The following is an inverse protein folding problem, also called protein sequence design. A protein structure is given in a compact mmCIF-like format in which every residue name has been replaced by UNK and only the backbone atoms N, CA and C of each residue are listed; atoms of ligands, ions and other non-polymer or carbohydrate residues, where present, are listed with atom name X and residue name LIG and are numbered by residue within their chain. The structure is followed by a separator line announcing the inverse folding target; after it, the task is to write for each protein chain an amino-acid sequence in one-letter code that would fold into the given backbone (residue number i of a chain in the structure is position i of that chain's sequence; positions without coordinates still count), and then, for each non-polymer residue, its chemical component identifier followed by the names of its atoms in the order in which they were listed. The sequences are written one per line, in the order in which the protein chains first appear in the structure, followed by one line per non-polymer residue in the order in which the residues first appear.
data_IF_031719710995
#
_entry.id   IF_031719710995
#
_cell.length_a   1.000
_cell.length_b   1.000
_cell.length_c   1.000
_cell.angle_alpha   90.00
_cell.angle_beta   90.00
_cell.angle_gamma   90.00
#
_symmetry.space_group_name_H-M   'P 1'
#
loop_
_entity.id
_entity.type
_entity.pdbx_description
1 polymer ?
#
# COMPACT_ATOMS: atom_id res chain seq x y z
N UNK A 1 -39.47 2.00 -22.96
CA UNK A 1 -37.89 1.40 -23.26
C UNK A 1 -37.26 1.91 -21.37
N UNK A 2 -36.94 0.82 -21.38
CA UNK A 2 -36.31 0.54 -19.68
C UNK A 2 -34.89 1.08 -19.57
N UNK A 3 -34.15 1.89 -19.54
CA UNK A 3 -33.09 2.27 -20.20
C UNK A 3 -32.28 2.05 -18.98
N UNK A 4 -32.62 1.81 -17.64
CA UNK A 4 -32.52 1.69 -16.16
C UNK A 4 -31.11 0.35 -16.03
N UNK A 5 -31.65 -0.53 -17.09
CA UNK A 5 -31.26 -1.90 -16.59
C UNK A 5 -29.52 -1.98 -16.47
N UNK A 6 -28.48 -1.22 -17.36
CA UNK A 6 -27.36 -1.42 -17.73
C UNK A 6 -26.00 -0.82 -16.60
N UNK A 7 -26.78 0.06 -16.05
CA UNK A 7 -25.93 1.24 -15.10
C UNK A 7 -25.84 0.23 -14.26
N UNK A 8 -27.01 0.16 -13.36
CA UNK A 8 -27.17 -0.98 -12.52
C UNK A 8 -26.16 -1.85 -12.46
N UNK A 9 -26.03 -2.99 -13.51
CA UNK A 9 -25.68 -4.03 -13.71
C UNK A 9 -23.79 -3.55 -13.38
N UNK A 10 -23.48 -2.76 -14.44
CA UNK A 10 -21.77 -2.25 -14.47
C UNK A 10 -21.62 -1.64 -13.31
N UNK A 11 -22.42 -0.64 -12.58
CA UNK A 11 -21.98 -0.80 -10.64
C UNK A 11 -21.73 -1.78 -9.71
N UNK A 12 -22.55 -2.69 -10.19
CA UNK A 12 -22.27 -4.15 -9.03
C UNK A 12 -21.11 -4.84 -9.40
N UNK A 13 -20.90 -5.39 -10.54
CA UNK A 13 -19.72 -5.57 -11.47
C UNK A 13 -18.14 -4.92 -11.29
N UNK A 14 -18.42 -3.58 -10.89
CA UNK A 14 -17.24 -3.06 -10.65
C UNK A 14 -16.90 -2.77 -8.91
N UNK A 15 -17.88 -3.27 -8.17
CA UNK A 15 -17.53 -2.99 -7.02
C UNK A 15 -17.16 -4.83 -6.77
N UNK A 16 -17.92 -5.67 -7.13
CA UNK A 16 -17.51 -6.99 -6.97
C UNK A 16 -16.42 -7.27 -7.06
N UNK A 17 -15.61 -6.81 -8.43
CA UNK A 17 -14.42 -6.79 -8.36
C UNK A 17 -13.07 -5.85 -7.95
N UNK A 18 -13.75 -4.74 -6.98
CA UNK A 18 -13.13 -4.18 -6.49
C UNK A 18 -12.73 -4.88 -5.36
N UNK A 19 -13.45 -5.62 -4.66
CA UNK A 19 -13.50 -6.38 -3.55
C UNK A 19 -12.90 -7.50 -3.46
N UNK A 20 -12.91 -7.83 -4.89
CA UNK A 20 -12.20 -9.28 -5.13
C UNK A 20 -10.77 -8.86 -4.99
N UNK A 21 -10.19 -8.08 -5.50
CA UNK A 21 -9.40 -7.13 -5.57
C UNK A 21 -8.27 -6.72 -4.42
N UNK A 22 -9.24 -6.07 -3.17
CA UNK A 22 -8.54 -5.93 -2.06
C UNK A 22 -8.76 -7.67 -1.52
N UNK A 23 -9.34 -8.44 -1.46
CA UNK A 23 -9.20 -9.61 -0.75
C UNK A 23 -8.18 -10.39 -1.06
N UNK A 24 -7.55 -10.35 -2.51
CA UNK A 24 -6.35 -10.86 -3.29
C UNK A 24 -4.86 -10.36 -2.58
N UNK A 25 -5.23 -8.81 -2.57
CA UNK A 25 -4.24 -7.98 -1.78
C UNK A 25 -4.17 -8.54 -0.55
N UNK A 26 -5.11 -8.38 0.10
CA UNK A 26 -4.58 -9.00 1.36
C UNK A 26 -3.78 -10.05 1.81
N UNK A 27 -4.34 -11.26 1.13
CA UNK A 27 -3.62 -12.75 0.91
C UNK A 27 -2.33 -12.06 0.48
N UNK A 28 -1.84 -11.86 -0.50
CA UNK A 28 -0.63 -11.22 -1.20
C UNK A 28 0.36 -10.57 0.08
N UNK A 29 -0.25 -9.53 0.72
CA UNK A 29 0.28 -8.60 1.80
C UNK A 29 0.80 -9.83 2.95
N UNK A 30 0.30 -10.81 3.24
CA UNK A 30 0.56 -11.64 3.74
C UNK A 30 2.04 -12.71 3.75
N UNK A 31 1.42 -13.31 2.13
CA UNK A 31 1.86 -14.49 1.58
C UNK A 31 3.52 -13.82 1.13
N UNK A 32 3.68 -12.45 0.77
CA UNK A 32 5.00 -11.90 0.56
C UNK A 32 5.36 -10.88 1.65
N UNK A 33 5.00 -11.60 2.83
CA UNK A 33 5.73 -10.93 4.01
C UNK A 33 5.79 -9.96 4.83
N UNK A 34 4.78 -9.14 3.99
CA UNK A 34 4.56 -7.69 3.62
C UNK A 34 4.39 -6.96 5.46
N UNK A 35 3.48 -7.76 5.88
CA UNK A 35 2.93 -7.69 6.88
C UNK A 35 4.25 -7.98 8.54
N UNK A 36 5.35 -9.10 8.23
CA UNK A 36 5.86 -8.97 8.93
C UNK A 36 6.38 -7.45 9.56
N UNK A 37 6.73 -6.23 8.35
CA UNK A 37 7.09 -5.32 9.06
C UNK A 37 6.09 -3.62 8.73
N UNK A 38 5.66 -3.98 8.16
CA UNK A 38 4.13 -3.05 7.90
C UNK A 38 3.00 -3.28 8.42
N UNK A 39 2.39 -2.37 10.16
CA UNK A 39 1.81 -2.85 10.81
C UNK A 39 0.28 -2.26 9.85
N UNK A 40 -0.72 -2.95 10.32
CA UNK A 40 -2.84 -2.38 9.62
C UNK A 40 -2.94 -2.56 10.68
N UNK A 41 -3.04 -2.98 11.55
CA UNK A 41 -4.45 -2.81 12.59
C UNK A 41 -3.10 -2.49 14.18
N UNK A 42 -3.86 -1.56 15.10
CA UNK A 42 -3.40 -1.21 15.91
C UNK A 42 -3.36 -2.09 17.72
N UNK A 43 -4.10 -3.39 17.28
CA UNK A 43 -3.90 -4.42 17.93
C UNK A 43 -3.07 -5.56 17.80
N UNK A 44 -2.31 -5.70 16.82
CA UNK A 44 -1.50 -6.65 16.23
C UNK A 44 -0.01 -6.25 16.26
N UNK A 45 0.71 -7.02 16.84
CA UNK A 45 2.32 -6.48 17.13
C UNK A 45 2.52 -6.51 15.91
N UNK A 46 3.72 -6.09 15.41
CA UNK A 46 4.82 -5.62 14.64
C UNK A 46 5.96 -5.26 14.79
N UNK A 47 7.07 -6.11 15.64
CA UNK A 47 7.53 -5.74 16.11
C UNK A 47 9.11 -5.37 15.25
N UNK A 48 9.27 -5.79 14.69
CA UNK A 48 10.13 -5.52 13.52
C UNK A 48 9.79 -4.53 12.46
N UNK A 49 8.38 -4.58 12.57
CA UNK A 49 8.07 -3.02 11.56
C UNK A 49 8.90 -1.57 12.88
N UNK A 50 8.52 -1.70 14.42
CA UNK A 50 8.91 -0.79 15.21
C UNK A 50 10.43 -0.79 15.19
N UNK A 51 11.18 -1.88 15.37
CA UNK A 51 12.35 -2.05 15.39
C UNK A 51 12.86 -1.01 13.76
N UNK A 52 12.53 -1.51 12.82
CA UNK A 52 12.85 -0.70 11.40
C UNK A 52 12.30 0.85 11.38
N UNK A 53 11.26 1.31 12.43
CA UNK A 53 10.98 2.51 12.10
C UNK A 53 9.54 2.20 11.24
N UNK A 54 9.27 1.35 10.30
CA UNK A 54 8.65 0.94 8.66
C UNK A 54 7.26 1.89 8.96
N UNK A 55 6.95 2.22 7.89
CA UNK A 55 5.67 2.75 7.32
C UNK A 55 4.45 1.72 8.28
N UNK A 56 3.60 2.34 8.80
CA UNK A 56 2.22 1.85 9.24
C UNK A 56 1.11 2.59 7.56
N UNK A 57 0.22 1.40 8.39
CA UNK A 57 -1.02 1.47 7.20
C UNK A 57 -1.96 1.68 7.95
N UNK A 58 -2.34 2.41 9.18
CA UNK A 58 -3.06 2.91 9.51
C UNK A 58 -3.73 3.93 9.81
N UNK A 59 -5.01 4.71 10.13
CA UNK A 59 -5.63 5.80 10.18
C UNK A 59 -6.04 6.90 8.75
N UNK A 60 -5.53 7.74 8.85
CA UNK A 60 -5.78 8.89 7.27
C UNK A 60 -4.24 8.88 6.57
N UNK A 61 -3.77 8.06 5.63
CA UNK A 61 -2.59 7.82 5.27
C UNK A 61 -2.15 7.90 3.89
N UNK A 62 -3.39 7.71 2.96
CA UNK A 62 -3.30 7.61 1.36
C UNK A 62 -3.62 9.11 1.02
N UNK A 63 -2.75 9.32 0.00
CA UNK A 63 -2.87 10.59 -0.87
C UNK A 63 -2.61 12.04 0.05
N UNK A 64 -1.48 11.03 1.53
CA UNK A 64 -1.23 12.09 2.18
C UNK A 64 0.48 12.70 2.61
N UNK A 65 0.81 13.86 2.08
CA UNK A 65 2.40 14.03 1.98
C UNK A 65 3.42 12.89 2.60
N UNK A 66 4.18 13.33 3.14
CA UNK A 66 5.50 12.49 3.61
C UNK A 66 7.21 12.54 3.28
N UNK A 67 7.68 12.83 3.62
CA UNK A 67 9.30 13.52 3.82
C UNK A 67 10.03 11.67 3.64
N UNK A 68 10.67 12.16 2.14
CA UNK A 68 11.45 10.63 1.70
C UNK A 68 12.94 11.09 1.60
N UNK A 69 14.22 10.17 1.98
CA UNK A 69 15.63 10.46 1.52
C UNK A 69 15.45 9.50 -0.07
N UNK A 70 15.89 10.32 -0.57
CA UNK A 70 16.10 10.06 -2.22
C UNK A 70 17.41 9.15 -2.12
N UNK A 71 17.12 7.98 -2.56
CA UNK A 71 18.70 7.07 -2.29
C UNK A 71 18.84 6.75 -0.74
N UNK A 72 19.53 5.86 -0.18
CA UNK A 72 19.83 5.15 1.10
C UNK A 72 20.84 6.43 1.26
N UNK A 73 20.31 7.88 2.80
CA UNK A 73 21.26 8.58 2.62
C UNK A 73 21.07 10.22 2.24
N UNK A 74 20.34 10.09 0.91
CA UNK A 74 20.17 11.50 0.46
C UNK A 74 19.84 12.13 0.52
N UNK A 75 19.49 12.91 -0.39
CA UNK A 75 18.38 14.06 -0.16
C UNK A 75 17.14 13.86 0.36
N UNK A 76 16.25 14.94 0.98
CA UNK A 76 14.61 14.97 1.60
C UNK A 76 14.37 15.36 0.49
N UNK A 77 13.44 14.52 0.54
CA UNK A 77 11.93 15.60 -0.92
C UNK A 77 10.76 14.93 0.17
N UNK A 78 9.64 15.84 0.03
CA UNK A 78 8.29 15.67 0.30
C UNK A 78 7.80 15.12 -1.08
N UNK A 79 6.90 13.77 -0.88
CA UNK A 79 6.13 12.84 -1.52
C UNK A 79 4.70 12.84 -1.34
N UNK A 80 3.71 12.12 -2.28
CA UNK A 80 2.31 11.97 -1.75
C UNK A 80 2.30 10.61 -2.03
N UNK A 81 1.65 9.79 -1.19
CA UNK A 81 1.36 8.63 -1.26
C UNK A 81 0.07 8.21 -2.31
N UNK A 82 0.77 8.36 -3.54
CA UNK A 82 -0.44 7.90 -4.46
C UNK A 82 0.19 6.69 -5.08
N UNK A 83 -0.36 6.17 -6.39
CA UNK A 83 -0.17 4.88 -6.71
C UNK A 83 0.87 4.97 -7.18
N UNK A 84 1.30 5.63 -8.21
CA UNK A 84 2.65 5.48 -8.27
C UNK A 84 4.00 5.72 -7.38
N UNK A 85 3.79 6.09 -6.47
CA UNK A 85 4.98 6.00 -5.08
C UNK A 85 4.98 4.66 -4.70
N UNK A 86 3.66 4.02 -4.17
CA UNK A 86 3.21 2.60 -3.83
C UNK A 86 4.22 1.77 -4.85
N UNK A 87 3.24 1.55 -5.90
CA UNK A 87 3.91 0.79 -6.94
C UNK A 87 5.87 1.03 -7.19
N UNK A 88 6.25 1.98 -7.10
CA UNK A 88 7.67 2.17 -7.31
C UNK A 88 8.48 1.33 -5.77
N UNK A 89 7.38 1.88 -4.37
CA UNK A 89 8.59 1.43 -3.46
C UNK A 89 8.07 0.15 -3.37
N UNK A 90 7.28 -0.74 -3.68
CA UNK A 90 7.76 -2.10 -3.80
C UNK A 90 8.43 -2.36 -4.76
N UNK A 91 8.93 -2.33 -5.70
CA UNK A 91 9.69 -2.40 -7.15
C UNK A 91 11.26 -2.59 -6.96
N UNK A 92 11.43 -0.70 -6.19
CA UNK A 92 12.52 0.02 -5.72
C UNK A 92 12.80 0.42 -4.90
N UNK A 93 12.87 -0.43 -3.33
CA UNK A 93 12.33 0.19 -1.95
C UNK A 93 13.36 0.90 -1.50
N UNK A 94 14.60 0.51 -2.44
CA UNK A 94 15.54 1.82 -2.13
C UNK A 94 15.30 3.19 -2.58
N UNK A 95 14.85 3.18 -3.61
CA UNK A 95 15.21 4.20 -4.56
C UNK A 95 14.34 5.91 -3.89
N UNK A 96 13.29 5.57 -2.82
CA UNK A 96 13.13 6.49 -2.22
C UNK A 96 12.15 6.00 -0.11
N UNK A 97 12.85 6.25 0.55
CA UNK A 97 12.95 5.74 2.07
C UNK A 97 12.30 6.69 2.80
N UNK A 98 11.55 6.78 3.06
CA UNK A 98 10.57 7.18 4.38
C UNK A 98 11.28 7.80 5.45
N UNK A 99 11.56 9.14 5.25
CA UNK A 99 12.54 9.70 6.66
C UNK A 99 12.15 9.43 8.11
N UNK A 100 13.47 8.92 8.63
CA UNK A 100 13.55 8.32 10.14
C UNK A 100 13.08 6.42 10.07
N UNK A 101 13.00 6.03 9.17
CA UNK A 101 12.46 4.49 8.55
C UNK A 101 14.57 3.97 7.96
N UNK A 102 14.15 2.68 8.79
CA UNK A 102 15.80 2.10 8.24
C UNK A 102 15.64 1.41 6.47
N UNK A 103 16.56 1.74 5.71
CA UNK A 103 16.67 0.58 4.86
C UNK A 103 16.68 -0.35 4.79
N UNK A 104 15.61 -1.08 5.11
CA UNK A 104 15.64 -2.66 5.54
C UNK A 104 14.56 -3.16 4.35
N UNK A 105 13.36 -2.45 3.77
CA UNK A 105 12.84 -3.23 2.62
C UNK A 105 13.20 -4.04 1.39
N UNK A 106 13.15 -5.60 1.38
CA UNK A 106 13.92 -6.15 0.70
C UNK A 106 13.19 -6.30 -0.75
N UNK A 107 13.74 -6.07 -2.26
CA UNK A 107 13.64 -6.39 -3.59
C UNK A 107 12.08 -7.93 -3.41
N UNK A 108 10.78 -7.78 -3.36
CA UNK A 108 10.16 -8.85 -3.64
C UNK A 108 10.07 -9.65 -5.11
N UNK A 109 9.57 -10.78 -4.92
CA UNK A 109 9.30 -11.01 -6.18
C UNK A 109 7.62 -10.48 -6.14
N UNK A 110 7.40 -9.96 -7.42
CA UNK A 110 6.22 -9.51 -7.22
C UNK A 110 6.17 -8.76 -8.72
N UNK A 111 4.72 -9.72 -9.20
CA UNK A 111 4.09 -8.86 -10.74
C UNK A 111 3.67 -7.91 -10.28
N UNK A 112 3.34 -7.02 -11.76
CA UNK A 112 2.35 -6.15 -11.70
C UNK A 112 1.21 -5.82 -11.10
N UNK A 113 0.74 -6.89 -11.61
CA UNK A 113 -0.73 -7.70 -10.87
C UNK A 113 -0.66 -7.45 -9.26
N UNK A 114 -0.10 -8.57 -9.18
CA UNK A 114 0.16 -8.97 -7.66
C UNK A 114 0.45 -7.37 -6.38
N UNK A 115 1.23 -6.40 -6.83
CA UNK A 115 1.44 -5.16 -6.75
C UNK A 115 0.13 -4.44 -6.51
N UNK A 116 -0.47 -4.03 -7.66
CA UNK A 116 -1.52 -3.39 -7.82
C UNK A 116 -2.98 -4.05 -6.96
N UNK A 117 -2.58 -5.45 -6.87
CA UNK A 117 -3.94 -5.85 -5.82
C UNK A 117 -3.15 -5.92 -4.13
N UNK A 118 -1.97 -6.00 -3.80
CA UNK A 118 -1.59 -5.26 -2.48
C UNK A 118 -1.78 -3.91 -2.60
N UNK A 119 -1.96 -2.98 -3.26
CA UNK A 119 -2.32 -1.61 -3.33
C UNK A 119 -3.70 -1.47 -2.72
N UNK A 120 -4.38 -1.83 -3.92
CA UNK A 120 -6.01 -1.60 -3.54
C UNK A 120 -5.98 -2.35 -1.99
N UNK A 121 -6.23 -3.58 -1.74
CA UNK A 121 -5.79 -3.81 -0.18
C UNK A 121 -4.81 -2.13 0.84
N UNK A 122 -3.92 -1.82 0.51
CA UNK A 122 -3.30 -0.97 1.05
C UNK A 122 -4.19 0.34 1.49
N UNK A 123 -4.44 0.82 0.12
CA UNK A 123 -5.77 1.98 -0.20
C UNK A 123 -6.74 1.82 0.76
N UNK A 124 -7.27 0.43 0.67
CA UNK A 124 -8.53 0.22 1.99
C UNK A 124 -8.57 0.28 3.03
N UNK A 125 -7.38 0.57 3.60
CA UNK A 125 -7.63 0.65 5.06
C UNK A 125 -7.15 2.00 5.51
N UNK A 126 -7.35 3.08 4.29
CA UNK A 126 -7.12 4.51 4.40
C UNK A 126 -8.60 4.84 5.19
N UNK A 127 -9.01 5.34 6.05
CA UNK A 127 -9.94 5.85 6.79
C UNK A 127 -9.97 7.59 6.77
N UNK A 128 -10.12 8.15 5.68
CA UNK A 128 -10.13 9.39 4.92
C UNK A 128 -11.49 9.68 5.96
N UNK A 129 -11.26 10.85 7.02
CA UNK A 129 -11.93 11.44 7.89
C UNK A 129 -12.26 12.85 7.19
#
# INVERSE_FOLDING_TARGET
MNIALPILLLVFVSLAQADDNIKKGKELFISKSCSLCHQTEETVPCPAGDALKSPKFMGDFWGKKREVHIGIGGPIKEVVLDEEYFLESIEKPFAKIVKGSLPAMAPLPTTNDERKAIMAYVKSLSKHK
#
